data_IF_028956272330
#
_entry.id   IF_028956272330
#
_cell.length_a   1.000
_cell.length_b   1.000
_cell.length_c   1.000
_cell.angle_alpha   90.00
_cell.angle_beta   90.00
_cell.angle_gamma   90.00
#
_symmetry.space_group_name_H-M   'P 1'
#
loop_
_entity.id
_entity.type
_entity.pdbx_description
1 polymer ?
#
# COMPACT_ATOMS: atom_id res chain seq x y z
N UNK A 1 -18.59 32.63 32.54
CA UNK A 1 -17.86 32.53 31.20
C UNK A 1 -16.94 32.09 30.96
N UNK A 2 -17.42 30.30 30.57
CA UNK A 2 -16.81 29.43 30.69
C UNK A 2 -17.03 28.99 29.12
N UNK A 3 -15.52 29.20 28.29
CA UNK A 3 -15.18 28.87 26.88
C UNK A 3 -15.99 27.17 26.78
N UNK A 4 -16.10 27.43 26.00
CA UNK A 4 -17.00 25.68 25.17
C UNK A 4 -15.35 24.76 24.78
N UNK A 5 -15.30 24.20 26.03
CA UNK A 5 -14.62 22.48 26.00
C UNK A 5 -14.99 22.09 25.43
N UNK A 6 -15.56 21.74 23.65
CA UNK A 6 -15.50 21.02 22.82
C UNK A 6 -14.07 20.53 22.46
N UNK A 7 -13.90 19.54 22.74
CA UNK A 7 -12.74 18.61 22.58
C UNK A 7 -12.37 18.76 20.87
N UNK A 8 -11.75 18.89 20.33
CA UNK A 8 -11.46 18.89 18.75
C UNK A 8 -12.33 17.31 18.11
N UNK A 9 -12.29 16.39 19.10
CA UNK A 9 -12.96 15.26 18.52
C UNK A 9 -14.09 15.07 19.04
N UNK A 10 -14.87 15.84 18.26
CA UNK A 10 -16.55 15.85 18.04
C UNK A 10 -16.49 14.96 17.00
N UNK A 11 -16.89 13.48 17.24
CA UNK A 11 -17.26 12.26 15.93
C UNK A 11 -18.56 12.86 15.45
N UNK A 12 -19.24 13.80 15.46
CA UNK A 12 -20.41 14.09 15.16
C UNK A 12 -20.23 15.89 13.41
N UNK A 13 -18.90 15.95 13.95
CA UNK A 13 -18.32 17.00 12.76
C UNK A 13 -17.60 16.20 11.94
N UNK A 14 -17.93 16.13 10.82
CA UNK A 14 -16.98 15.11 9.67
C UNK A 14 -16.64 16.61 9.14
N UNK A 15 -15.06 16.71 9.35
CA UNK A 15 -14.59 17.74 8.61
C UNK A 15 -14.01 17.23 7.20
N UNK A 16 -14.18 17.80 6.18
CA UNK A 16 -13.81 17.09 4.83
C UNK A 16 -12.26 17.29 4.25
N UNK A 17 -11.13 18.45 5.52
CA UNK A 17 -10.16 18.22 5.48
C UNK A 17 -8.95 16.94 5.87
N UNK A 18 -10.33 16.09 6.71
CA UNK A 18 -9.90 14.73 7.17
C UNK A 18 -9.95 13.64 6.24
N UNK A 19 -11.30 13.46 5.28
CA UNK A 19 -11.46 12.89 4.49
C UNK A 19 -10.54 13.12 3.56
N UNK A 20 -10.34 13.70 2.90
CA UNK A 20 -9.74 14.46 1.98
C UNK A 20 -7.62 13.89 2.35
N UNK A 21 -7.64 13.99 3.45
CA UNK A 21 -6.51 13.23 4.23
C UNK A 21 -6.26 12.06 4.39
N UNK A 22 -7.34 10.89 4.39
CA UNK A 22 -7.53 9.47 4.48
C UNK A 22 -7.37 9.17 3.02
N UNK A 23 -8.02 9.77 1.98
CA UNK A 23 -7.98 8.92 0.70
C UNK A 23 -6.56 9.19 0.10
N UNK A 24 -6.07 10.71 0.59
CA UNK A 24 -3.95 10.65 0.07
C UNK A 24 -3.59 9.42 0.63
N UNK A 25 -4.18 9.30 1.94
CA UNK A 25 -3.01 8.38 2.20
C UNK A 25 -3.25 6.98 2.02
N UNK A 26 -4.59 6.53 1.73
CA UNK A 26 -4.42 5.10 1.12
C UNK A 26 -4.01 4.82 -0.52
N UNK A 27 -4.29 6.53 -1.35
CA UNK A 27 -3.42 6.20 -2.73
C UNK A 27 -2.03 6.10 -1.91
N UNK A 28 -1.35 6.75 -0.98
CA UNK A 28 -0.14 6.79 -1.17
C UNK A 28 0.71 5.43 -0.92
N UNK A 29 -0.32 4.83 0.21
CA UNK A 29 -0.12 3.69 0.76
C UNK A 29 0.52 2.35 -0.38
N UNK A 30 -0.74 2.39 -1.01
CA UNK A 30 -0.86 1.45 -2.34
C UNK A 30 0.10 1.75 -3.35
N UNK A 31 0.70 3.18 -3.23
CA UNK A 31 1.97 3.46 -4.51
C UNK A 31 3.23 2.25 -4.02
N UNK A 32 3.30 2.83 -2.38
CA UNK A 32 4.65 2.29 -1.91
C UNK A 32 4.52 1.14 -1.86
N UNK A 33 3.36 0.52 -1.87
CA UNK A 33 3.40 -1.22 -1.85
C UNK A 33 3.92 -1.70 -3.35
N UNK A 34 3.42 -0.96 -4.62
CA UNK A 34 3.86 -1.18 -5.60
C UNK A 34 5.04 -0.68 -5.96
N UNK A 35 5.93 0.13 -4.97
CA UNK A 35 7.23 0.54 -5.51
C UNK A 35 8.45 -0.78 -4.84
N UNK A 36 8.09 -1.43 -3.51
CA UNK A 36 8.21 -2.14 -2.43
C UNK A 36 8.61 -3.46 -3.43
N UNK A 37 6.90 -3.91 -4.07
CA UNK A 37 7.19 -5.00 -4.99
C UNK A 37 8.40 -4.92 -6.22
N UNK A 38 7.96 -3.78 -7.02
CA UNK A 38 8.68 -3.24 -8.42
C UNK A 38 10.36 -3.39 -7.40
N UNK A 39 10.48 -2.77 -6.46
CA UNK A 39 12.31 -2.70 -6.15
C UNK A 39 12.11 -4.54 -5.71
N UNK A 40 11.76 -4.90 -4.95
CA UNK A 40 12.04 -6.36 -4.55
C UNK A 40 12.45 -7.56 -5.46
N UNK A 41 10.51 -7.72 -6.52
CA UNK A 41 11.24 -8.42 -8.22
C UNK A 41 12.84 -7.78 -8.49
N UNK A 42 12.68 -6.55 -9.08
CA UNK A 42 14.43 -5.74 -9.75
C UNK A 42 15.17 -6.45 -9.18
N UNK A 43 15.17 -6.44 -7.84
CA UNK A 43 16.52 -7.16 -6.89
C UNK A 43 17.32 -8.26 -7.39
N UNK A 44 16.01 -8.84 -6.93
CA UNK A 44 15.79 -10.86 -6.79
C UNK A 44 16.38 -11.05 -8.41
N UNK A 45 15.75 -10.25 -9.48
CA UNK A 45 15.67 -10.41 -10.87
C UNK A 45 17.48 -10.49 -11.31
N UNK A 46 18.00 -8.96 -10.74
CA UNK A 46 19.48 -8.59 -11.16
C UNK A 46 20.15 -9.43 -10.81
N UNK A 47 19.63 -9.61 -8.98
CA UNK A 47 20.85 -10.91 -8.66
C UNK A 47 20.94 -12.17 -9.17
N UNK A 48 19.71 -12.77 -9.77
CA UNK A 48 19.57 -14.02 -10.02
C UNK A 48 20.20 -13.59 -11.60
N UNK A 49 20.01 -13.25 -12.35
CA UNK A 49 21.18 -12.88 -13.62
C UNK A 49 22.40 -13.02 -13.22
N UNK A 50 22.81 -11.91 -12.50
CA UNK A 50 24.31 -12.36 -12.43
C UNK A 50 25.08 -13.09 -11.13
N UNK A 51 24.32 -13.25 -10.26
CA UNK A 51 25.05 -14.47 -9.28
C UNK A 51 24.49 -15.89 -9.83
N UNK A 52 23.95 -16.43 -10.61
CA UNK A 52 23.62 -17.60 -10.80
C UNK A 52 23.78 -18.15 -12.17
N UNK A 53 24.04 -19.03 -12.86
CA UNK A 53 24.42 -19.53 -14.47
C UNK A 53 23.16 -19.90 -14.56
N UNK A 54 22.07 -19.29 -14.29
CA UNK A 54 20.88 -19.30 -14.85
C UNK A 54 20.51 -18.50 -15.47
N UNK A 55 21.37 -17.21 -15.68
CA UNK A 55 21.50 -15.70 -16.84
C UNK A 55 20.44 -15.58 -16.39
N UNK A 56 19.95 -14.32 -17.96
CA UNK A 56 18.91 -13.32 -17.93
C UNK A 56 18.01 -14.34 -18.03
N UNK A 57 17.85 -15.45 -18.68
CA UNK A 57 16.01 -15.73 -18.94
C UNK A 57 15.95 -16.40 -17.17
N UNK A 58 16.73 -17.33 -16.63
CA UNK A 58 16.31 -17.76 -14.91
C UNK A 58 15.95 -16.76 -14.50
N UNK A 59 16.96 -15.27 -14.44
CA UNK A 59 16.74 -14.16 -13.49
C UNK A 59 14.93 -13.51 -13.26
N UNK A 60 14.83 -13.40 -15.12
CA UNK A 60 13.73 -12.90 -15.72
C UNK A 60 12.45 -13.26 -15.14
N UNK A 61 12.46 -14.69 -15.08
CA UNK A 61 11.55 -16.30 -14.73
C UNK A 61 11.43 -15.82 -12.98
N UNK A 62 11.91 -15.91 -12.34
CA UNK A 62 11.99 -15.57 -11.33
C UNK A 62 11.45 -14.41 -10.66
N UNK A 63 12.40 -13.62 -11.19
CA UNK A 63 11.74 -11.80 -11.55
C UNK A 63 9.94 -12.00 -11.56
N UNK A 64 9.50 -12.12 -13.18
CA UNK A 64 8.15 -12.07 -13.04
C UNK A 64 7.49 -12.74 -12.20
N UNK A 65 7.88 -14.08 -11.50
CA UNK A 65 6.68 -14.62 -10.89
C UNK A 65 6.99 -14.18 -9.35
N UNK A 66 7.77 -13.64 -8.77
CA UNK A 66 7.84 -12.89 -7.62
C UNK A 66 7.15 -11.49 -7.94
N UNK A 67 7.50 -10.55 -8.92
CA UNK A 67 6.29 -9.50 -8.85
C UNK A 67 4.83 -10.29 -9.35
N UNK A 68 4.39 -11.27 -9.43
CA UNK A 68 3.40 -11.95 -9.78
C UNK A 68 2.40 -11.92 -8.36
N UNK A 69 3.29 -12.62 -7.45
CA UNK A 69 3.09 -13.13 -6.28
C UNK A 69 3.31 -12.03 -5.53
N UNK A 70 3.89 -10.91 -5.38
CA UNK A 70 3.99 -9.88 -5.21
C UNK A 70 2.76 -9.14 -4.71
N UNK A 71 2.35 -8.51 -6.55
CA UNK A 71 1.19 -8.44 -6.20
C UNK A 71 -0.13 -8.60 -5.93
N UNK A 72 -0.29 -10.39 -6.52
CA UNK A 72 -1.87 -10.63 -5.47
C UNK A 72 -1.62 -10.65 -4.40
N UNK A 73 -0.53 -11.18 -3.38
CA UNK A 73 -0.42 -10.60 -1.73
C UNK A 73 -0.18 -9.32 -1.06
N UNK A 74 0.07 -8.29 -1.34
CA UNK A 74 0.44 -7.19 -0.92
C UNK A 74 -0.36 -6.07 -1.51
N UNK A 75 -0.27 -5.85 -3.49
CA UNK A 75 -1.27 -4.93 -4.12
C UNK A 75 -2.79 -5.29 -3.79
N UNK A 76 -3.50 -6.77 -4.23
CA UNK A 76 -4.63 -7.32 -4.21
C UNK A 76 -5.23 -7.24 -3.06
N UNK A 77 -4.76 -7.38 -2.43
CA UNK A 77 -5.28 -7.56 -0.76
C UNK A 77 -5.48 -6.54 -0.30
N UNK A 78 -5.09 -5.02 -0.46
CA UNK A 78 -5.04 -3.37 0.24
C UNK A 78 -6.32 -3.49 -1.10
N UNK A 79 -6.16 -3.12 -1.91
CA UNK A 79 -7.03 -2.63 -2.79
C UNK A 79 -8.53 -2.83 -2.66
N UNK A 80 -8.69 -4.21 -2.28
CA UNK A 80 -10.08 -4.55 -2.05
C UNK A 80 -10.14 -4.35 -0.45
N UNK A 81 -9.16 -4.21 0.76
CA UNK A 81 -9.78 -3.77 2.04
C UNK A 81 -10.55 -2.38 1.87
N UNK A 82 -11.89 -2.59 2.19
CA UNK A 82 -12.63 -1.32 2.64
C UNK A 82 -12.08 -0.29 3.29
N UNK A 83 -11.83 0.97 2.73
CA UNK A 83 -11.16 1.85 3.39
C UNK A 83 -11.72 2.42 4.89
N UNK A 84 -12.73 1.62 5.44
CA UNK A 84 -13.43 2.26 6.13
C UNK A 84 -13.67 1.98 7.71
N UNK A 85 -12.50 2.60 8.46
CA UNK A 85 -12.13 1.65 9.83
C UNK A 85 -13.14 2.10 10.48
N UNK A 86 -13.55 3.80 10.34
CA UNK A 86 -14.28 4.43 11.06
C UNK A 86 -15.91 4.43 10.32
N UNK A 87 -16.54 3.06 9.83
CA UNK A 87 -18.00 2.96 9.90
C UNK A 87 -18.35 2.84 11.36
N UNK A 88 -18.35 3.48 12.37
CA UNK A 88 -19.22 3.55 13.59
C UNK A 88 -20.28 4.08 12.95
N UNK A 89 -21.30 2.88 12.86
CA UNK A 89 -22.81 2.93 12.67
C UNK A 89 -23.03 2.06 11.72
N UNK A 90 -24.09 1.43 11.90
CA UNK A 90 -25.15 1.03 12.20
C UNK A 90 -25.31 2.66 13.63
#
# INVERSE_FOLDING_TARGET
MAASDASPHDPAIIDPAIIAHERAYKAFNVLLRWCMVVLGAGILTLTLWFATPAGFLGGVTVGLLAFAVGYWVVVRHEAHQPLDVWQIGR
#
